data_IF_119795849826
#
_entry.id   IF_119795849826
#
_cell.length_a   1.000
_cell.length_b   1.000
_cell.length_c   1.000
_cell.angle_alpha   90.00
_cell.angle_beta   90.00
_cell.angle_gamma   90.00
#
_symmetry.space_group_name_H-M   'P 1'
#
loop_
_entity.id
_entity.type
_entity.pdbx_description
1 polymer ?
#
# COMPACT_ATOMS: atom_id res chain seq x y z
N UNK A 1 14.79 -55.19 -58.04
CA UNK A 1 13.58 -54.08 -58.23
C UNK A 1 12.65 -54.50 -56.66
N UNK A 2 12.87 -53.69 -55.95
CA UNK A 2 12.20 -52.30 -55.14
C UNK A 2 11.01 -52.91 -56.08
N UNK A 3 9.85 -52.59 -55.27
CA UNK A 3 9.38 -52.38 -54.06
C UNK A 3 7.76 -53.33 -53.68
N UNK A 4 7.29 -53.52 -52.12
CA UNK A 4 7.63 -53.26 -50.60
C UNK A 4 6.68 -54.22 -49.82
N UNK A 5 6.51 -54.07 -49.05
CA UNK A 5 5.38 -54.43 -47.85
C UNK A 5 5.55 -53.23 -47.15
N UNK A 6 3.83 -52.68 -46.49
CA UNK A 6 3.30 -52.28 -45.93
C UNK A 6 3.04 -52.65 -44.41
N UNK A 7 3.91 -51.89 -43.76
CA UNK A 7 3.67 -52.25 -42.04
C UNK A 7 2.58 -50.58 -42.00
N UNK A 8 1.65 -51.11 -41.23
CA UNK A 8 0.41 -49.78 -40.73
C UNK A 8 1.51 -49.38 -39.43
N UNK A 9 1.65 -48.56 -39.57
CA UNK A 9 1.56 -48.17 -38.27
C UNK A 9 0.59 -47.01 -37.68
N UNK A 10 0.26 -47.88 -36.50
CA UNK A 10 -0.78 -47.23 -35.34
C UNK A 10 0.14 -46.35 -34.60
N UNK A 11 0.15 -45.25 -34.90
CA UNK A 11 0.37 -43.91 -34.26
C UNK A 11 -0.41 -43.95 -32.54
N UNK A 12 -0.58 -44.34 -31.63
CA UNK A 12 -1.38 -44.02 -30.35
C UNK A 12 -0.69 -42.36 -29.78
N UNK A 13 -1.43 -41.24 -30.22
CA UNK A 13 -1.22 -39.85 -29.79
C UNK A 13 -1.89 -39.89 -28.44
N UNK A 14 -0.51 -40.21 -27.85
CA UNK A 14 -0.61 -39.50 -26.10
C UNK A 14 -0.28 -38.12 -26.01
N UNK A 15 -1.83 -37.76 -26.30
CA UNK A 15 -1.98 -36.15 -26.07
C UNK A 15 -1.52 -36.00 -24.27
N UNK A 16 -0.40 -36.52 -24.07
CA UNK A 16 -0.05 -35.80 -22.74
C UNK A 16 0.25 -34.58 -22.12
N UNK A 17 -1.26 -33.78 -22.16
CA UNK A 17 -1.39 -32.34 -21.87
C UNK A 17 -0.14 -32.09 -20.70
N UNK A 18 1.38 -31.32 -21.24
CA UNK A 18 2.17 -30.64 -20.27
C UNK A 18 1.81 -29.26 -19.76
N UNK A 19 0.89 -29.12 -19.24
CA UNK A 19 0.62 -27.89 -18.74
C UNK A 19 1.93 -27.56 -17.85
N UNK A 20 2.99 -26.89 -18.60
CA UNK A 20 4.47 -26.58 -17.60
C UNK A 20 3.95 -25.59 -16.80
N UNK A 21 3.58 -25.81 -15.36
CA UNK A 21 3.57 -25.15 -14.32
C UNK A 21 4.86 -24.49 -13.89
N UNK A 22 5.10 -23.65 -14.78
CA UNK A 22 6.99 -23.10 -14.97
C UNK A 22 6.73 -22.66 -13.35
N UNK A 23 7.54 -23.32 -12.82
CA UNK A 23 7.62 -22.83 -10.99
C UNK A 23 7.45 -21.33 -11.26
N UNK A 24 6.87 -20.75 -10.41
CA UNK A 24 6.64 -19.34 -10.64
C UNK A 24 8.41 -18.59 -9.39
N UNK A 25 8.97 -18.51 -9.86
CA UNK A 25 9.84 -17.66 -9.21
C UNK A 25 9.89 -17.40 -7.89
N UNK A 26 10.32 -17.15 -6.73
CA UNK A 26 9.61 -16.50 -5.46
C UNK A 26 10.51 -16.02 -4.69
N UNK A 27 10.37 -14.71 -4.22
CA UNK A 27 10.93 -13.92 -3.42
C UNK A 27 10.53 -13.74 -1.92
N UNK A 28 11.68 -13.73 -0.84
CA UNK A 28 11.46 -13.55 0.35
C UNK A 28 10.75 -12.13 0.62
N UNK A 29 10.35 -10.91 -0.16
CA UNK A 29 10.22 -10.32 0.12
C UNK A 29 9.75 -9.17 -0.84
N UNK A 30 8.94 -7.96 -0.09
CA UNK A 30 7.89 -7.36 -0.85
C UNK A 30 7.85 -5.88 -0.89
N UNK A 31 8.28 -4.69 -1.60
CA UNK A 31 8.43 -3.25 -1.50
C UNK A 31 6.39 -3.10 -1.28
N UNK A 32 6.76 -2.30 0.08
CA UNK A 32 5.60 -1.64 0.46
C UNK A 32 5.75 -0.05 0.27
N UNK A 33 5.15 0.13 -0.45
CA UNK A 33 5.35 2.24 -1.12
C UNK A 33 4.13 3.23 -0.74
N UNK A 34 4.85 3.92 0.34
CA UNK A 34 3.94 4.59 1.26
C UNK A 34 3.78 6.17 0.53
N UNK A 35 2.82 6.22 0.37
CA UNK A 35 2.25 7.99 -0.33
C UNK A 35 1.33 8.27 0.90
N UNK A 36 1.48 9.59 1.04
CA UNK A 36 0.22 10.55 2.11
C UNK A 36 -0.04 11.80 0.89
N UNK A 37 0.51 12.87 0.03
CA UNK A 37 -0.11 13.97 -0.88
C UNK A 37 0.86 14.25 -2.09
N UNK A 38 0.15 14.65 -3.36
CA UNK A 38 0.40 14.53 -4.54
C UNK A 38 0.60 16.49 -4.44
N UNK A 39 1.56 16.92 -4.82
CA UNK A 39 1.63 18.43 -5.31
C UNK A 39 1.81 18.73 -6.44
N UNK A 40 1.68 19.85 -7.36
CA UNK A 40 1.63 19.90 -8.32
C UNK A 40 2.66 20.58 -8.63
N UNK A 41 4.01 20.22 -9.56
CA UNK A 41 4.77 21.37 -9.46
C UNK A 41 4.45 22.87 -10.02
N UNK A 42 4.13 23.93 -9.04
CA UNK A 42 4.37 24.85 -9.98
C UNK A 42 4.91 26.01 -8.99
N UNK A 43 5.23 27.50 -9.51
CA UNK A 43 5.64 28.16 -8.89
C UNK A 43 5.25 28.69 -7.34
N UNK A 44 4.15 28.47 -7.35
CA UNK A 44 3.68 28.86 -6.26
C UNK A 44 3.82 27.76 -4.77
N UNK A 45 3.65 26.55 -5.30
CA UNK A 45 4.04 25.70 -4.18
C UNK A 45 5.97 25.82 -3.97
N UNK A 46 6.55 26.07 -4.71
CA UNK A 46 7.77 26.32 -4.90
C UNK A 46 8.25 27.48 -3.36
N UNK A 47 7.38 28.32 -3.83
CA UNK A 47 7.94 29.64 -2.46
C UNK A 47 6.81 29.10 -1.98
N UNK A 48 6.11 28.61 -1.51
CA UNK A 48 5.06 28.44 -0.22
C UNK A 48 6.23 27.37 0.53
N UNK A 49 6.23 26.24 -0.64
CA UNK A 49 7.43 25.17 0.77
C UNK A 49 8.62 25.63 1.13
N UNK A 50 9.49 27.22 0.59
CA UNK A 50 10.27 27.62 0.94
C UNK A 50 9.94 28.90 2.03
N UNK A 51 9.06 29.34 2.16
CA UNK A 51 8.25 30.10 3.28
C UNK A 51 7.19 29.59 4.17
N UNK A 52 7.05 27.88 4.64
CA UNK A 52 6.67 27.40 5.54
C UNK A 52 7.63 25.83 5.93
N UNK A 53 8.04 26.58 7.27
CA UNK A 53 9.02 25.73 8.09
C UNK A 53 7.93 24.71 8.39
N UNK A 54 7.66 24.13 7.82
CA UNK A 54 6.65 22.73 8.38
C UNK A 54 7.48 21.55 7.60
N UNK A 55 8.41 21.06 8.35
CA UNK A 55 9.46 19.93 7.66
C UNK A 55 8.42 18.64 7.51
N UNK A 56 6.68 18.53 8.08
CA UNK A 56 6.28 17.46 7.91
C UNK A 56 5.42 17.30 6.68
N UNK A 57 5.01 18.68 6.09
CA UNK A 57 4.42 18.93 4.92
C UNK A 57 5.04 18.84 3.20
N UNK A 58 6.54 19.02 4.02
CA UNK A 58 7.41 18.89 2.85
C UNK A 58 7.62 17.48 2.77
N UNK A 59 7.94 16.36 3.82
CA UNK A 59 8.26 15.04 4.10
C UNK A 59 7.19 14.02 3.16
N UNK A 60 6.12 14.38 3.83
CA UNK A 60 4.66 14.03 2.88
C UNK A 60 4.13 14.13 2.26
N UNK A 61 4.66 15.01 1.06
CA UNK A 61 4.50 15.17 -0.07
C UNK A 61 5.18 15.40 -1.50
N UNK A 62 4.77 14.38 -2.64
CA UNK A 62 5.90 13.51 -3.23
C UNK A 62 5.00 14.53 -4.50
N UNK A 63 5.98 15.22 -5.77
CA UNK A 63 5.54 16.23 -6.93
C UNK A 63 4.69 15.08 -7.78
N UNK A 64 3.83 15.69 -8.43
CA UNK A 64 3.07 14.56 -9.38
C UNK A 64 4.11 14.30 -10.50
N UNK A 65 4.98 14.83 -11.30
CA UNK A 65 6.20 14.25 -12.28
C UNK A 65 6.78 13.39 -11.72
N UNK A 66 7.09 13.35 -10.30
CA UNK A 66 7.86 12.27 -9.66
C UNK A 66 7.54 11.13 -9.16
N UNK A 67 6.03 10.97 -9.10
CA UNK A 67 4.84 10.03 -8.67
C UNK A 67 5.21 9.37 -9.94
N UNK A 68 4.77 10.07 -11.12
CA UNK A 68 4.30 9.44 -12.49
C UNK A 68 5.56 9.01 -12.96
N UNK A 69 7.03 9.30 -12.93
CA UNK A 69 7.96 8.56 -13.34
C UNK A 69 8.79 7.20 -12.06
N UNK A 70 7.94 7.44 -10.82
CA UNK A 70 7.80 5.94 -10.17
C UNK A 70 7.28 5.25 -10.39
N UNK A 71 6.10 5.53 -11.16
CA UNK A 71 5.00 4.33 -11.60
C UNK A 71 5.50 3.51 -12.62
N UNK A 72 5.91 4.64 -14.05
CA UNK A 72 5.98 4.63 -15.30
C UNK A 72 7.52 3.45 -15.06
N UNK A 73 8.61 3.52 -13.98
CA UNK A 73 9.74 2.55 -13.64
C UNK A 73 9.19 1.80 -13.24
N UNK A 74 8.56 1.37 -12.26
CA UNK A 74 8.73 0.01 -11.67
C UNK A 74 7.46 -0.43 -12.66
N UNK A 75 6.79 -0.04 -13.82
CA UNK A 75 6.25 -1.00 -14.97
C UNK A 75 6.88 -1.42 -15.87
N UNK A 76 7.81 -0.43 -16.09
CA UNK A 76 9.69 -0.90 -16.92
C UNK A 76 10.00 -1.90 -16.41
N UNK A 77 10.06 -2.08 -14.88
CA UNK A 77 11.17 -3.13 -14.89
C UNK A 77 10.24 -4.42 -14.16
N UNK A 78 9.04 -4.32 -14.58
CA UNK A 78 8.08 -5.57 -14.52
C UNK A 78 7.79 -5.91 -13.24
N UNK A 79 7.82 -4.68 -12.28
CA UNK A 79 6.80 -5.02 -10.90
C UNK A 79 5.48 -5.47 -11.17
N UNK A 80 5.75 -6.74 -9.90
CA UNK A 80 4.18 -7.25 -9.56
C UNK A 80 3.39 -6.84 -8.89
N UNK A 81 2.55 -5.90 -9.03
CA UNK A 81 1.87 -4.77 -8.49
C UNK A 81 0.59 -5.73 -7.63
N UNK A 82 0.54 -6.01 -6.15
CA UNK A 82 -0.62 -6.44 -5.73
C UNK A 82 -1.35 -5.79 -4.91
N UNK A 83 -2.32 -6.15 -4.44
CA UNK A 83 -3.34 -5.78 -3.37
C UNK A 83 -3.02 -5.97 -2.17
N UNK A 84 -3.59 -5.57 -0.97
CA UNK A 84 -2.93 -6.36 -0.19
C UNK A 84 -3.74 -7.37 0.76
N UNK A 85 -4.60 -7.74 0.18
CA UNK A 85 -5.20 -8.85 -0.03
C UNK A 85 -4.42 -10.19 -0.61
N UNK A 86 -3.66 -9.82 -1.61
CA UNK A 86 -2.58 -10.50 -2.17
C UNK A 86 -1.25 -10.63 -1.25
N UNK A 87 -1.06 -9.56 -0.64
CA UNK A 87 0.08 -9.27 -0.10
C UNK A 87 0.19 -10.51 1.14
N UNK A 88 -1.04 -10.46 1.80
CA UNK A 88 -1.11 -11.07 2.73
C UNK A 88 -1.27 -12.41 2.54
N UNK A 89 -2.03 -12.97 1.59
CA UNK A 89 -2.14 -14.24 1.17
C UNK A 89 -0.66 -14.75 0.80
N UNK A 90 0.51 -14.27 0.16
CA UNK A 90 1.53 -14.46 0.02
C UNK A 90 2.59 -14.85 0.93
N UNK A 91 2.29 -13.85 1.95
CA UNK A 91 3.14 -13.75 2.87
C UNK A 91 2.78 -14.94 4.10
N UNK A 92 1.35 -15.06 3.91
CA UNK A 92 1.13 -16.51 4.77
C UNK A 92 1.45 -17.65 4.33
N UNK A 93 1.41 -17.56 2.67
CA UNK A 93 1.87 -18.82 2.07
C UNK A 93 4.15 -19.37 2.31
N UNK A 94 4.62 -18.41 3.04
CA UNK A 94 6.32 -18.26 2.54
C UNK A 94 6.64 -17.49 1.62
N UNK A 95 5.90 -16.98 0.54
CA UNK A 95 6.94 -16.69 -0.35
C UNK A 95 6.09 -15.14 -1.71
N UNK A 96 6.53 -14.57 -1.79
CA UNK A 96 6.03 -13.33 -2.63
C UNK A 96 6.24 -13.70 -3.97
N UNK A 97 5.32 -12.75 -5.20
CA UNK A 97 5.60 -13.14 -6.79
C UNK A 97 7.06 -12.28 -7.08
N UNK A 98 7.83 -12.66 -8.08
CA UNK A 98 8.80 -11.70 -8.27
C UNK A 98 8.58 -10.21 -8.60
N UNK A 99 9.56 -9.23 -7.67
CA UNK A 99 9.40 -7.62 -7.79
C UNK A 99 7.94 -7.36 -7.61
N UNK A 100 7.57 -8.09 -5.86
CA UNK A 100 6.39 -7.70 -5.70
C UNK A 100 6.47 -6.25 -5.15
N UNK A 101 5.52 -5.36 -5.79
CA UNK A 101 4.95 -3.55 -4.93
C UNK A 101 3.58 -4.07 -4.43
N UNK A 102 3.28 -3.26 -3.44
CA UNK A 102 2.38 -2.96 -2.61
C UNK A 102 2.17 -1.11 -2.62
N UNK A 103 1.53 -1.07 -3.17
CA UNK A 103 0.96 0.47 -3.21
C UNK A 103 0.02 1.34 -2.08
N UNK A 104 0.43 1.81 -0.98
CA UNK A 104 -0.36 2.06 -0.31
C UNK A 104 -0.42 3.89 -0.35
N UNK A 105 -1.61 4.50 0.83
CA UNK A 105 -1.68 6.04 1.04
C UNK A 105 -1.99 5.96 2.19
N UNK A 106 -1.99 7.01 3.11
CA UNK A 106 -1.78 7.32 4.16
C UNK A 106 -2.83 8.64 4.19
N UNK A 107 -3.92 9.05 5.36
CA UNK A 107 -4.49 9.93 5.53
C UNK A 107 -5.56 10.49 4.87
N UNK A 108 -5.71 9.59 3.12
CA UNK A 108 -6.97 10.13 1.99
C UNK A 108 -6.85 11.56 2.01
N UNK A 109 -5.96 12.16 1.43
CA UNK A 109 -6.25 13.65 0.70
C UNK A 109 -6.46 13.70 -0.27
N UNK A 110 -7.17 14.99 -0.81
CA UNK A 110 -7.81 15.43 -1.60
C UNK A 110 -7.13 14.96 -2.82
N UNK A 111 -5.93 15.75 -2.80
CA UNK A 111 -4.44 14.90 -3.93
C UNK A 111 -4.61 13.76 -4.35
N UNK A 112 -4.95 12.70 -3.71
CA UNK A 112 -5.31 11.19 -3.55
C UNK A 112 -5.75 10.77 -4.94
N UNK A 113 -7.41 11.16 -4.30
CA UNK A 113 -8.30 11.73 -5.58
C UNK A 113 -8.11 12.05 -6.58
N UNK A 114 -7.38 13.69 -6.69
CA UNK A 114 -7.17 14.26 -7.73
C UNK A 114 -5.99 14.03 -9.13
N UNK A 115 -5.13 13.72 -8.24
CA UNK A 115 -3.88 13.25 -8.99
C UNK A 115 -3.30 11.80 -9.24
N UNK A 116 -3.41 10.94 -8.22
CA UNK A 116 -3.02 9.84 -7.91
C UNK A 116 -3.60 9.02 -8.59
N UNK A 117 -5.20 8.58 -7.91
CA UNK A 117 -6.46 7.83 -8.59
C UNK A 117 -6.14 7.72 -10.20
N UNK A 118 -6.53 9.19 -10.67
CA UNK A 118 -6.49 8.93 -12.80
C UNK A 118 -5.10 8.39 -13.22
N UNK A 119 -4.06 8.30 -12.57
CA UNK A 119 -3.05 7.59 -12.69
C UNK A 119 -2.94 6.57 -12.42
N UNK A 120 -3.26 5.97 -11.61
CA UNK A 120 -3.47 4.48 -11.34
C UNK A 120 -4.19 3.69 -11.76
N UNK A 121 -5.44 4.43 -12.39
CA UNK A 121 -6.71 3.80 -12.91
C UNK A 121 -5.80 3.48 -14.07
N UNK A 122 -5.29 4.52 -15.03
CA UNK A 122 -4.64 4.51 -16.23
C UNK A 122 -4.07 3.12 -16.67
N UNK A 123 -3.21 3.18 -15.23
CA UNK A 123 -1.89 1.71 -15.46
C UNK A 123 -2.43 0.65 -14.55
N UNK A 124 -3.69 0.49 -14.72
CA UNK A 124 -4.34 -0.41 -13.65
C UNK A 124 -3.64 -0.72 -12.33
N UNK A 125 -3.24 -0.12 -11.63
CA UNK A 125 -2.24 -0.17 -10.27
C UNK A 125 -2.73 -0.27 -9.21
N UNK A 126 -3.12 -1.67 -8.54
CA UNK A 126 -4.00 -1.56 -7.51
C UNK A 126 -3.42 -0.56 -6.21
N UNK A 127 -4.44 -0.53 -4.75
CA UNK A 127 -4.03 0.84 -3.81
C UNK A 127 -4.67 0.32 -2.50
N UNK A 128 -3.75 0.05 -1.71
CA UNK A 128 -4.84 0.61 -0.21
C UNK A 128 -4.79 1.93 0.03
N UNK A 129 -5.82 2.62 0.58
CA UNK A 129 -5.75 4.02 1.35
C UNK A 129 -6.37 3.51 2.99
N UNK A 130 -5.67 4.44 4.03
CA UNK A 130 -5.47 3.92 5.31
C UNK A 130 -6.37 5.58 5.47
N UNK A 131 -7.59 5.48 5.90
CA UNK A 131 -8.68 6.47 6.11
C UNK A 131 -8.73 6.55 7.67
N UNK A 132 -8.80 7.84 7.97
CA UNK A 132 -8.66 8.29 9.40
C UNK A 132 -10.11 8.56 9.92
N UNK A 133 -11.43 7.92 10.25
CA UNK A 133 -12.52 7.31 10.36
C UNK A 133 -12.27 8.23 10.65
N UNK A 134 -12.79 9.18 11.70
CA UNK A 134 -13.10 10.21 12.51
C UNK A 134 -13.25 11.64 11.79
N UNK A 135 -12.64 11.59 10.56
CA UNK A 135 -12.06 13.04 9.91
C UNK A 135 -12.77 12.86 8.09
N UNK A 136 -13.16 11.84 8.00
CA UNK A 136 -13.78 11.46 6.43
C UNK A 136 -14.87 12.88 5.90
N UNK A 137 -13.84 13.79 5.38
CA UNK A 137 -14.11 14.43 4.08
C UNK A 137 -14.32 16.04 4.61
N UNK A 138 -12.89 16.09 5.90
CA UNK A 138 -13.36 17.03 6.71
C UNK A 138 -12.25 18.31 5.62
N UNK A 139 -12.46 19.65 5.42
CA UNK A 139 -12.43 21.13 4.69
C UNK A 139 -11.26 20.88 5.14
N UNK A 140 -10.31 21.02 6.15
CA UNK A 140 -8.97 21.31 7.05
C UNK A 140 -8.67 20.35 8.13
N UNK A 141 -7.95 19.52 8.25
CA UNK A 141 -7.49 18.73 9.17
C UNK A 141 -5.97 18.74 9.10
N UNK A 142 -5.11 19.23 10.35
CA UNK A 142 -3.60 19.29 9.94
C UNK A 142 -3.63 20.25 8.39
N UNK A 143 -3.89 20.73 7.67
CA UNK A 143 -3.77 21.33 6.31
C UNK A 143 -3.69 20.59 5.51
N UNK A 144 -4.31 19.32 5.70
CA UNK A 144 -4.78 18.08 4.23
C UNK A 144 -6.55 18.91 4.23
N UNK A 145 -7.08 18.35 3.43
CA UNK A 145 -8.56 18.30 2.90
C UNK A 145 -8.55 16.70 2.84
N UNK A 146 -9.73 16.36 3.01
CA UNK A 146 -10.04 15.03 3.15
C UNK A 146 -10.91 14.60 2.40
N UNK A 147 -10.68 13.33 1.53
CA UNK A 147 -11.42 12.67 0.71
C UNK A 147 -13.16 12.44 1.44
N UNK A 148 -13.89 12.98 0.83
CA UNK A 148 -15.49 12.85 1.31
C UNK A 148 -15.97 11.12 0.79
N UNK A 149 -16.90 10.76 2.04
CA UNK A 149 -17.29 8.77 1.83
C UNK A 149 -17.39 8.58 0.82
N UNK A 150 -18.17 9.46 -0.04
CA UNK A 150 -18.73 9.56 -1.33
C UNK A 150 -17.98 9.14 -1.90
N UNK A 151 -16.79 10.11 -2.26
CA UNK A 151 -15.61 9.97 -3.41
C UNK A 151 -14.97 8.47 -3.04
N UNK A 152 -14.88 8.23 -1.53
CA UNK A 152 -14.11 6.82 -1.19
C UNK A 152 -14.82 5.87 -2.00
N UNK A 153 -15.61 5.48 -2.17
CA UNK A 153 -17.01 4.75 -2.20
C UNK A 153 -16.86 4.93 -4.00
N UNK A 154 -16.64 6.06 -4.74
CA UNK A 154 -16.59 5.54 -6.17
C UNK A 154 -14.79 5.86 -6.05
N UNK A 155 -14.07 5.55 -5.58
CA UNK A 155 -12.72 5.06 -5.71
C UNK A 155 -12.60 3.97 -5.91
N UNK A 156 -13.02 3.07 -4.15
CA UNK A 156 -13.57 0.88 -4.61
C UNK A 156 -14.09 0.92 -5.64
N UNK A 157 -15.19 1.43 -6.07
CA UNK A 157 -15.92 0.86 -7.54
C UNK A 157 -15.38 1.19 -8.38
N UNK A 158 -14.12 1.82 -8.70
CA UNK A 158 -13.42 1.71 -9.69
C UNK A 158 -12.37 0.13 -10.22
N UNK A 159 -12.58 -0.65 -9.04
CA UNK A 159 -11.90 -1.95 -8.81
C UNK A 159 -10.49 -2.18 -8.42
N UNK A 160 -9.65 -0.89 -8.17
CA UNK A 160 -7.98 -0.88 -7.70
C UNK A 160 -8.24 -0.17 -6.51
N UNK A 161 -9.22 -0.07 -5.82
CA UNK A 161 -8.76 0.63 -4.03
C UNK A 161 -9.23 0.26 -3.31
N UNK A 162 -8.66 -0.43 -2.06
CA UNK A 162 -8.71 -0.47 -0.69
C UNK A 162 -9.11 -0.26 0.46
N UNK A 163 -10.08 -0.30 1.02
CA UNK A 163 -9.76 0.80 2.71
C UNK A 163 -9.53 0.48 3.63
N UNK A 164 -8.79 0.35 4.29
CA UNK A 164 -8.21 0.45 5.66
C UNK A 164 -8.01 1.41 6.88
N UNK A 165 -7.77 1.37 8.24
CA UNK A 165 -8.08 1.87 9.43
C UNK A 165 -6.51 3.22 9.56
N UNK A 166 -6.63 4.28 9.41
CA UNK A 166 -5.52 5.10 10.01
C UNK A 166 -6.36 5.57 11.30
N UNK A 167 -6.77 4.99 12.22
CA UNK A 167 -7.61 5.49 13.66
C UNK A 167 -9.01 5.59 13.31
N UNK A 168 -9.66 6.78 14.34
CA UNK A 168 -10.63 7.12 14.49
C UNK A 168 -10.32 8.86 14.91
N UNK A 169 -9.98 8.57 15.87
CA UNK A 169 -9.25 10.46 16.02
C UNK A 169 -7.79 10.39 16.89
N UNK A 170 -7.51 9.30 16.47
CA UNK A 170 -5.61 9.21 17.21
C UNK A 170 -4.84 9.60 16.61
N UNK A 171 -4.91 10.34 14.97
CA UNK A 171 -4.33 10.77 14.15
C UNK A 171 -3.82 12.14 14.66
N UNK A 172 -3.25 12.66 15.82
CA UNK A 172 -2.82 13.86 16.67
C UNK A 172 -1.37 13.55 17.01
N UNK A 173 -0.54 14.56 17.00
CA UNK A 173 0.72 14.95 17.57
C UNK A 173 1.26 15.95 18.38
N UNK A 174 1.65 15.22 19.87
CA UNK A 174 2.04 16.20 20.96
C UNK A 174 3.23 15.61 21.24
N UNK A 175 4.39 16.99 21.65
CA UNK A 175 5.71 16.82 21.60
C UNK A 175 6.30 15.69 21.10
N UNK A 176 6.23 15.46 19.71
CA UNK A 176 6.53 14.21 18.78
C UNK A 176 6.25 12.98 19.08
N UNK A 177 5.22 12.68 20.25
CA UNK A 177 4.74 11.43 20.69
C UNK A 177 3.11 11.83 20.22
N UNK A 178 2.47 10.31 18.75
CA UNK A 178 1.02 10.13 18.22
C UNK A 178 0.22 10.51 19.77
N UNK A 179 -0.96 10.76 19.35
CA UNK A 179 -2.62 10.32 20.31
C UNK A 179 -2.17 8.83 20.59
N UNK A 180 -2.07 8.46 19.14
CA UNK A 180 -1.74 6.96 19.36
C UNK A 180 -1.01 6.54 20.91
N UNK A 181 -0.44 7.15 21.09
CA UNK A 181 0.74 6.90 22.26
C UNK A 181 0.00 7.73 23.89
N UNK A 182 0.39 8.63 23.74
CA UNK A 182 -0.20 9.81 24.46
C UNK A 182 -1.99 9.76 25.15
N UNK A 183 -2.38 8.73 24.48
CA UNK A 183 -3.78 8.06 25.03
C UNK A 183 -4.48 6.67 24.36
N UNK A 184 -3.35 6.13 25.11
CA UNK A 184 -3.58 4.61 25.20
C UNK A 184 -5.22 4.30 25.94
N UNK A 185 -5.44 4.86 26.43
CA UNK A 185 -7.14 4.30 27.42
C UNK A 185 -7.79 4.45 26.75
N UNK A 186 -8.00 5.37 25.23
CA UNK A 186 -8.80 5.65 24.10
C UNK A 186 -9.16 4.50 23.13
N UNK A 187 -7.91 4.06 23.01
CA UNK A 187 -7.17 3.15 21.95
C UNK A 187 -8.35 1.88 21.71
N UNK A 188 -8.82 1.25 22.67
CA UNK A 188 -9.77 0.05 22.33
C UNK A 188 -11.31 0.49 21.77
N UNK A 189 -11.68 1.79 22.46
CA UNK A 189 -12.62 2.92 21.49
C UNK A 189 -12.43 3.25 20.08
N UNK A 190 -10.93 3.68 19.95
CA UNK A 190 -10.83 3.82 18.59
C UNK A 190 -10.98 3.42 17.52
N UNK A 191 -10.19 2.05 18.31
CA UNK A 191 -9.78 0.59 17.12
C UNK A 191 -11.32 0.18 16.91
N UNK A 192 -11.79 -0.23 17.97
CA UNK A 192 -13.33 -0.52 17.46
C UNK A 192 -14.72 0.28 16.68
N UNK A 193 -14.14 1.58 17.19
CA UNK A 193 -14.65 2.80 15.84
C UNK A 193 -14.51 2.31 14.28
N UNK A 194 -13.21 2.59 14.48
CA UNK A 194 -12.80 2.47 12.89
C UNK A 194 -12.86 1.93 12.33
N UNK A 195 -12.86 0.17 13.01
CA UNK A 195 -13.18 -0.90 12.26
C UNK A 195 -14.55 -1.06 11.81
N UNK A 196 -15.37 -0.85 12.71
CA UNK A 196 -16.71 -0.79 12.54
C UNK A 196 -16.83 0.17 11.24
N UNK A 197 -16.28 1.20 11.43
CA UNK A 197 -16.46 2.34 10.35
C UNK A 197 -15.93 1.69 8.31
N UNK A 198 -14.87 1.39 8.58
CA UNK A 198 -14.25 0.62 7.26
C UNK A 198 -15.43 -0.70 7.01
N UNK A 199 -15.86 -1.91 8.19
CA UNK A 199 -16.74 -2.62 7.47
C UNK A 199 -18.07 -2.38 7.44
N UNK A 200 -18.36 -1.12 7.80
CA UNK A 200 -19.71 -0.59 7.72
C UNK A 200 -19.94 0.19 5.61
N UNK A 201 -18.82 0.34 5.60
CA UNK A 201 -18.39 1.74 3.86
C UNK A 201 -17.76 0.76 3.46
N UNK A 202 -16.78 -0.05 3.37
CA UNK A 202 -15.89 -0.86 2.64
C UNK A 202 -16.17 -1.98 2.44
N UNK A 203 -15.98 -2.62 1.66
CA UNK A 203 -15.51 -3.67 0.59
C UNK A 203 -14.09 -4.53 0.95
N UNK A 204 -13.91 -4.99 2.65
CA UNK A 204 -12.67 -5.79 3.21
C UNK A 204 -12.57 -6.66 3.31
N UNK A 205 -11.65 -7.53 3.23
CA UNK A 205 -11.24 -9.01 3.28
C UNK A 205 -10.41 -9.19 4.05
N UNK A 206 -9.61 -8.40 4.45
CA UNK A 206 -8.27 -8.04 5.30
C UNK A 206 -8.55 -6.15 6.39
N UNK A 207 -8.78 -6.69 7.58
CA UNK A 207 -8.79 -5.29 8.24
C UNK A 207 -7.53 -4.78 8.62
N UNK A 208 -6.92 -4.02 8.48
CA UNK A 208 -5.42 -3.83 8.72
C UNK A 208 -5.20 -2.19 8.86
N UNK A 209 -4.57 -1.80 9.90
CA UNK A 209 -3.82 -0.47 10.78
C UNK A 209 -3.05 -0.04 10.14
N UNK A 210 -3.12 1.27 9.50
CA UNK A 210 -1.20 2.11 9.61
C UNK A 210 -1.19 3.02 11.10
N UNK A 211 -0.15 2.72 11.58
CA UNK A 211 -0.34 3.91 12.60
C UNK A 211 0.52 5.05 12.44
N UNK A 212 -0.81 6.22 12.90
CA UNK A 212 -0.17 7.35 12.76
C UNK A 212 1.50 7.75 12.75
N UNK A 213 1.94 8.23 11.89
CA UNK A 213 3.28 8.93 12.12
C UNK A 213 4.06 7.88 12.27
N UNK A 214 3.43 6.35 11.88
CA UNK A 214 4.53 4.96 12.33
C UNK A 214 4.66 4.61 13.65
N UNK A 215 4.07 5.40 14.64
CA UNK A 215 4.67 5.47 15.85
C UNK A 215 3.91 4.31 16.52
N UNK A 216 4.66 3.42 17.89
CA UNK A 216 3.56 2.44 18.32
C UNK A 216 4.65 1.95 19.80
N UNK A 217 4.03 1.37 20.26
CA UNK A 217 4.50 0.89 22.01
C UNK A 217 4.14 -0.31 22.27
N UNK A 218 4.79 -1.65 23.24
CA UNK A 218 4.20 -2.38 23.48
C UNK A 218 2.73 -2.46 24.03
N UNK A 219 2.30 -1.71 25.07
CA UNK A 219 0.47 -1.40 25.03
C UNK A 219 0.06 -1.55 23.84
N UNK A 220 0.26 -0.37 22.78
CA UNK A 220 0.06 -0.66 21.60
C UNK A 220 -0.09 -1.94 20.61
N UNK A 221 1.28 -2.54 20.39
CA UNK A 221 0.60 -3.73 20.20
C UNK A 221 -0.50 -4.56 21.02
N UNK A 222 -0.46 -4.58 21.84
CA UNK A 222 -1.44 -5.63 22.63
C UNK A 222 -2.71 -5.33 22.67
N UNK A 223 -3.02 -3.43 22.68
CA UNK A 223 -4.40 -3.56 22.28
C UNK A 223 -4.77 -4.16 20.86
N UNK A 224 -3.76 -4.25 19.88
CA UNK A 224 -4.43 -4.30 18.66
C UNK A 224 -4.49 -5.70 18.54
N UNK A 225 -3.39 -7.00 18.76
CA UNK A 225 -3.29 -8.19 18.95
C UNK A 225 -4.40 -8.64 19.95
N UNK A 226 -5.64 -7.74 20.79
CA UNK A 226 -6.84 -7.93 21.50
C UNK A 226 -7.72 -7.88 20.51
N UNK A 227 -8.27 -6.74 19.38
CA UNK A 227 -8.99 -6.22 18.46
C UNK A 227 -9.45 -7.41 17.34
N UNK A 228 -9.97 -6.52 16.41
CA UNK A 228 -10.27 -7.46 15.06
C UNK A 228 -9.04 -7.23 13.79
N UNK A 229 -8.47 -5.81 14.15
CA UNK A 229 -7.41 -5.86 13.04
C UNK A 229 -5.89 -7.09 13.19
N UNK A 230 -5.89 -7.44 11.91
CA UNK A 230 -4.93 -8.46 11.97
C UNK A 230 -3.24 -8.38 11.54
N UNK A 231 -3.29 -7.21 10.78
CA UNK A 231 -2.08 -6.88 10.66
C UNK A 231 -1.42 -5.24 10.99
N UNK A 232 -0.57 -4.45 10.68
CA UNK A 232 -0.39 -3.32 10.82
C UNK A 232 0.79 -2.77 10.50
N UNK A 233 0.97 -1.58 9.96
CA UNK A 233 2.07 -1.29 9.31
C UNK A 233 2.89 -0.14 9.96
N UNK A 234 4.01 0.03 10.20
CA UNK A 234 4.99 1.28 10.32
C UNK A 234 5.37 1.73 9.23
N UNK A 235 6.31 2.78 9.46
CA UNK A 235 7.20 3.45 8.37
C UNK A 235 8.59 2.98 8.90
N UNK A 236 9.48 1.99 8.29
CA UNK A 236 10.56 1.49 7.60
C UNK A 236 11.22 1.73 6.85
N UNK A 237 12.27 2.18 6.25
CA UNK A 237 12.83 2.32 5.10
C UNK A 237 13.54 0.50 4.17
N UNK A 238 12.43 -0.10 4.45
CA UNK A 238 13.18 -1.82 4.26
C UNK A 238 11.89 -2.56 4.06
N UNK A 239 11.93 -3.35 2.34
CA UNK A 239 11.26 -4.40 2.21
C UNK A 239 10.43 -4.72 3.15
N UNK A 240 9.06 -5.55 3.24
CA UNK A 240 8.26 -6.73 3.98
C UNK A 240 9.00 -7.56 3.73
N UNK A 241 9.42 -8.66 4.89
CA UNK A 241 9.94 -9.83 4.83
C UNK A 241 8.76 -11.19 5.13
N UNK A 242 8.60 -11.96 3.99
CA UNK A 242 8.00 -13.24 4.90
C UNK A 242 7.21 -13.42 6.25
N UNK A 243 8.70 -13.39 6.78
CA UNK A 243 8.95 -13.97 8.42
C UNK A 243 8.67 -12.48 9.42
N UNK A 244 8.34 -11.39 8.45
CA UNK A 244 7.73 -10.36 9.89
C UNK A 244 6.71 -10.42 10.52
N UNK A 245 6.96 -9.93 12.00
CA UNK A 245 5.91 -9.70 12.74
C UNK A 245 4.39 -8.88 12.10
N UNK A 246 3.58 -9.30 11.75
CA UNK A 246 1.86 -8.88 11.35
C UNK A 246 1.70 -7.56 11.65
N UNK A 247 1.85 -7.08 13.22
CA UNK A 247 1.24 -5.63 13.78
C UNK A 247 2.63 -5.11 13.68
N UNK A 248 3.78 -5.13 12.89
CA UNK A 248 4.64 -4.43 12.88
C UNK A 248 5.62 -4.17 11.51
N UNK A 249 4.64 -4.62 10.23
CA UNK A 249 5.17 -4.77 9.01
C UNK A 249 5.58 -3.27 8.39
N UNK A 250 6.89 -3.34 7.24
CA UNK A 250 7.32 -1.92 7.26
C UNK A 250 7.04 -1.52 5.65
N UNK A 251 6.99 -0.30 6.29
CA UNK A 251 6.52 0.27 4.74
C UNK A 251 7.27 1.50 4.49
N UNK A 252 7.90 1.45 3.22
CA UNK A 252 8.88 2.89 2.66
C UNK A 252 8.28 4.12 2.52
N UNK A 253 8.35 5.20 3.07
CA UNK A 253 7.89 6.46 3.05
C UNK A 253 8.22 7.32 1.64
N UNK A 254 7.44 6.94 0.80
CA UNK A 254 7.64 7.60 -0.51
C UNK A 254 8.00 9.05 -0.88
N UNK A 255 9.51 9.23 -1.37
CA UNK A 255 10.48 10.52 -1.69
C UNK A 255 10.96 10.35 -2.77
N UNK A 256 11.35 10.91 -3.22
CA UNK A 256 12.56 11.17 -4.36
C UNK A 256 13.92 10.40 -3.80
N UNK A 257 14.58 10.42 -2.96
CA UNK A 257 15.29 9.96 -1.83
C UNK A 257 15.49 8.75 -1.76
N UNK A 258 14.00 8.23 -0.93
CA UNK A 258 13.64 6.61 -0.67
C UNK A 258 13.53 6.14 -1.85
N UNK A 259 13.38 6.24 -2.93
CA UNK A 259 12.88 5.63 -4.40
C UNK A 259 14.57 5.59 -5.21
N UNK A 260 15.38 6.49 -4.83
CA UNK A 260 16.62 6.13 -5.72
C UNK A 260 17.64 5.07 -5.00
N UNK A 261 17.43 5.39 -3.62
CA UNK A 261 18.24 4.83 -2.34
C UNK A 261 17.84 3.55 -2.45
N UNK A 262 16.16 2.90 -1.95
CA UNK A 262 16.11 1.63 -1.50
C UNK A 262 15.32 1.02 -2.80
N UNK A 263 14.26 1.66 -3.56
CA UNK A 263 13.47 0.92 -4.40
C UNK A 263 14.36 0.62 -5.69
N UNK A 264 15.22 1.53 -6.60
CA UNK A 264 16.24 1.28 -7.35
C UNK A 264 17.51 0.56 -6.97
N UNK A 265 17.50 0.29 -6.07
CA UNK A 265 18.73 -0.73 -5.21
C UNK A 265 18.36 -2.31 -4.87
N UNK A 266 17.19 -2.57 -4.49
CA UNK A 266 16.34 -3.38 -4.01
C UNK A 266 16.97 -4.73 -5.16
N UNK A 267 17.41 -5.87 -4.28
CA UNK A 267 17.65 -6.67 -5.27
C UNK A 267 16.61 -7.43 -6.13
N UNK A 268 15.26 -7.38 -6.09
CA UNK A 268 14.42 -7.98 -6.69
C UNK A 268 14.24 -7.10 -7.96
N UNK A 269 14.66 -6.37 -8.40
CA UNK A 269 14.61 -6.12 -9.97
C UNK A 269 16.10 -5.92 -10.53
N UNK A 270 16.54 -6.67 -9.83
CA UNK A 270 18.16 -6.94 -10.87
C UNK A 270 17.67 -8.41 -11.39
#
# INVERSE_FOLDING_TARGET
MKKWINIIFIITLLLSGQHDAKAKETEQECLALNYHRLVKDNWFTKVVSLMTSNKELNLYSIKVPDFEKQMDWLIAHNATFVTEQELMKYKSNGAFPKRCVWVNFDDMDQSTLKLAHPLLKERHIPATGFVITGHVGDASFHNFKLISLQSLKDMEASGIWHFNSHTHDLHNIKNDTSDLINRHGEMPLDLNTSASYIKDNFSTSVLSLAYPYGQYDDDTIKYLRGSEFRHAYVLKDVPINVDDDNYTLPRILMTRDSFDKIVKKWDGFN
#
